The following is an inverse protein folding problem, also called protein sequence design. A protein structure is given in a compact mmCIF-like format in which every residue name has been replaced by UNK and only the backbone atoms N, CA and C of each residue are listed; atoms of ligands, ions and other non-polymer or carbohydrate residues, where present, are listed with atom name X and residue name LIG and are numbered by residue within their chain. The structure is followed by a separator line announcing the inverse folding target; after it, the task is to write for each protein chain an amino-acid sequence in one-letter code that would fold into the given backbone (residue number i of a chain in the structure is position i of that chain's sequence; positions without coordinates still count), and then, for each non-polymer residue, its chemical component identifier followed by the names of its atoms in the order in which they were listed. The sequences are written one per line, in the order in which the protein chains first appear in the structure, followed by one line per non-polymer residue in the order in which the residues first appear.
data_IF_723635848658
#
_entry.id   IF_723635848658
#
_cell.length_a   1.000
_cell.length_b   1.000
_cell.length_c   1.000
_cell.angle_alpha   90.00
_cell.angle_beta   90.00
_cell.angle_gamma   90.00
#
_symmetry.space_group_name_H-M   'P 1'
#
loop_
_entity.id
_entity.type
_entity.pdbx_description
1 polymer ?
#
# COMPACT_ATOMS: atom_id res chain seq x y z
N UNK A 1 -5.28 26.20 1.34
CA UNK A 1 -5.29 24.68 1.44
C UNK A 1 -5.19 24.72 -0.35
N UNK A 2 -4.49 23.34 -0.73
CA UNK A 2 -4.38 23.34 -2.32
C UNK A 2 -5.56 22.18 -2.52
N UNK A 3 -7.03 22.63 -2.92
CA UNK A 3 -8.09 21.90 -3.06
C UNK A 3 -7.84 20.67 -4.50
N UNK A 4 -6.72 21.43 -5.35
CA UNK A 4 -6.67 20.90 -6.70
C UNK A 4 -6.55 19.59 -6.74
N UNK A 5 -5.72 19.01 -5.84
CA UNK A 5 -5.29 17.73 -6.06
C UNK A 5 -5.88 16.52 -5.26
N UNK A 6 -7.36 17.14 -4.91
CA UNK A 6 -8.09 16.06 -4.74
C UNK A 6 -9.28 15.49 -5.46
N UNK A 7 -8.96 16.06 -6.86
CA UNK A 7 -10.45 15.48 -7.65
C UNK A 7 -10.68 14.17 -7.53
N UNK A 8 -12.05 13.96 -8.23
CA UNK A 8 -12.21 12.65 -8.29
C UNK A 8 -11.86 12.30 -9.37
N UNK A 9 -11.49 12.46 -10.25
CA UNK A 9 -10.34 11.95 -11.12
C UNK A 9 -9.29 11.53 -10.85
N UNK A 10 -8.53 12.43 -10.22
CA UNK A 10 -7.22 11.83 -9.24
C UNK A 10 -7.32 10.88 -8.29
N UNK A 11 -8.39 10.73 -7.81
CA UNK A 11 -8.43 9.85 -6.81
C UNK A 11 -8.83 8.44 -7.19
N UNK A 12 -9.50 8.56 -8.43
CA UNK A 12 -9.96 7.08 -9.06
C UNK A 12 -8.90 6.80 -10.15
N UNK A 13 -7.54 7.47 -10.06
CA UNK A 13 -6.50 6.73 -11.11
C UNK A 13 -5.73 6.37 -10.13
N UNK A 14 -5.33 6.59 -8.81
CA UNK A 14 -4.76 6.24 -7.45
C UNK A 14 -5.45 4.77 -7.21
N UNK A 15 -6.74 5.26 -7.15
CA UNK A 15 -7.56 3.52 -6.76
C UNK A 15 -7.26 2.63 -8.17
N UNK A 16 -7.21 3.29 -9.23
CA UNK A 16 -7.23 1.99 -10.53
C UNK A 16 -5.53 1.41 -10.15
N UNK A 17 -4.78 2.55 -10.02
CA UNK A 17 -3.24 1.93 -9.86
C UNK A 17 -2.80 0.63 -8.96
N UNK A 18 -3.83 1.37 -7.57
CA UNK A 18 -3.17 0.26 -6.73
C UNK A 18 -3.75 -0.56 -6.59
N UNK A 19 -5.13 -0.99 -7.49
CA UNK A 19 -6.09 -2.34 -7.42
C UNK A 19 -5.06 -2.92 -8.75
N UNK A 20 -4.81 -2.11 -9.92
CA UNK A 20 -3.64 -2.99 -10.76
C UNK A 20 -2.20 -3.74 -10.01
N UNK A 21 -2.08 -3.07 -8.96
CA UNK A 21 -0.58 -2.82 -8.41
C UNK A 21 -1.01 -4.60 -7.79
N UNK A 22 -1.90 -4.48 -6.79
CA UNK A 22 -2.14 -5.49 -6.15
C UNK A 22 -2.41 -6.59 -6.67
N UNK A 23 -2.97 -7.15 -7.75
CA UNK A 23 -3.28 -7.91 -8.96
C UNK A 23 -2.07 -8.58 -9.52
N UNK A 24 -1.01 -7.45 -9.88
CA UNK A 24 0.08 -7.75 -10.18
C UNK A 24 0.93 -8.57 -9.39
N UNK A 25 1.05 -7.80 -8.13
CA UNK A 25 1.83 -8.16 -7.04
C UNK A 25 1.30 -9.76 -6.63
N UNK A 26 0.30 -10.25 -6.89
CA UNK A 26 -0.46 -11.58 -6.56
C UNK A 26 -0.06 -12.44 -7.20
N UNK A 27 0.26 -12.33 -8.60
CA UNK A 27 0.61 -12.80 -9.74
C UNK A 27 2.02 -12.97 -9.47
N UNK A 28 2.63 -12.07 -9.32
CA UNK A 28 3.63 -11.93 -9.27
C UNK A 28 4.79 -13.27 -8.44
N UNK A 29 4.06 -13.04 -6.91
CA UNK A 29 3.91 -13.77 -5.62
C UNK A 29 3.66 -14.84 -6.10
N UNK A 30 2.98 -15.89 -6.34
CA UNK A 30 2.20 -16.79 -6.52
C UNK A 30 3.31 -17.76 -7.51
N UNK A 31 3.93 -17.00 -8.76
CA UNK A 31 4.63 -17.05 -10.05
C UNK A 31 6.39 -17.18 -9.32
N UNK A 32 6.66 -16.36 -8.35
CA UNK A 32 7.70 -16.36 -7.56
C UNK A 32 8.05 -17.54 -6.64
N UNK A 33 6.86 -17.78 -6.14
CA UNK A 33 6.93 -18.83 -4.86
C UNK A 33 6.46 -19.90 -5.03
N UNK A 34 5.60 -20.14 -6.19
CA UNK A 34 5.39 -21.75 -6.86
C UNK A 34 4.41 -21.95 -6.11
N UNK A 35 2.87 -21.79 -5.69
CA UNK A 35 2.22 -21.73 -4.84
C UNK A 35 0.67 -20.65 -5.33
N UNK A 36 0.02 -21.43 -4.89
CA UNK A 36 -1.66 -20.77 -5.00
C UNK A 36 -1.12 -19.63 -3.88
N UNK A 37 -2.12 -18.12 -3.42
CA UNK A 37 -2.00 -17.59 -2.28
C UNK A 37 -2.68 -18.40 -0.81
N UNK A 38 -3.48 -19.62 -1.23
CA UNK A 38 -3.60 -20.17 -0.24
C UNK A 38 -2.45 -21.25 0.57
N UNK A 39 -1.74 -21.60 -0.72
CA UNK A 39 -0.90 -22.94 -0.33
C UNK A 39 0.06 -21.83 0.24
N UNK A 40 0.57 -20.98 -0.09
CA UNK A 40 1.52 -19.89 -0.02
C UNK A 40 1.02 -19.31 1.53
N UNK A 41 0.07 -18.72 1.93
CA UNK A 41 -0.41 -18.69 3.70
C UNK A 41 -0.21 -20.26 4.22
N UNK A 42 -0.96 -20.94 3.90
CA UNK A 42 -0.09 -22.43 4.56
C UNK A 42 0.58 -22.62 4.84
N UNK A 43 1.84 -22.26 3.85
CA UNK A 43 3.16 -22.90 3.76
C UNK A 43 4.08 -22.09 4.49
N UNK A 44 3.77 -20.95 4.59
CA UNK A 44 4.89 -20.23 5.16
C UNK A 44 4.04 -19.33 6.53
N UNK A 45 2.86 -19.89 7.26
CA UNK A 45 2.11 -19.54 8.44
C UNK A 45 2.26 -18.55 8.67
N UNK A 46 1.25 -17.58 8.34
CA UNK A 46 1.35 -15.68 8.58
C UNK A 46 1.92 -15.74 9.73
N UNK A 47 3.25 -15.15 9.69
CA UNK A 47 3.17 -14.40 11.39
C UNK A 47 3.27 -12.80 11.49
N UNK A 48 3.24 -12.33 12.20
CA UNK A 48 2.59 -11.07 12.42
C UNK A 48 4.76 -10.47 12.05
N UNK A 49 4.51 -9.55 11.15
CA UNK A 49 5.77 -8.88 11.05
C UNK A 49 5.46 -7.68 11.93
N UNK A 50 6.65 -7.94 12.47
CA UNK A 50 7.17 -6.83 13.66
C UNK A 50 7.39 -5.68 12.98
N UNK A 51 7.16 -5.04 12.16
CA UNK A 51 6.86 -3.35 11.69
C UNK A 51 5.81 -2.75 11.74
N UNK A 52 5.90 -1.34 12.38
CA UNK A 52 5.11 -0.49 12.71
C UNK A 52 5.10 0.21 11.63
N UNK A 53 4.03 0.97 11.03
CA UNK A 53 3.15 2.01 10.50
C UNK A 53 1.65 2.21 10.95
N UNK A 54 1.51 3.63 10.67
CA UNK A 54 0.09 4.24 10.49
C UNK A 54 -0.82 3.17 10.14
N UNK A 55 -0.92 2.52 9.20
CA UNK A 55 -2.01 1.61 8.58
C UNK A 55 -1.71 -0.02 9.34
N UNK A 56 -1.10 -0.47 10.09
CA UNK A 56 -1.06 -1.84 10.58
C UNK A 56 -1.97 -2.36 11.18
N UNK A 57 -2.72 -1.67 11.87
CA UNK A 57 -3.72 -2.14 12.45
C UNK A 57 -5.19 -2.06 11.54
N UNK A 58 -5.18 -1.91 10.47
CA UNK A 58 -6.35 -1.90 9.72
C UNK A 58 -5.69 -3.09 8.71
N UNK A 59 -4.36 -3.58 8.19
CA UNK A 59 -3.50 -4.74 7.67
C UNK A 59 -4.15 -5.96 8.17
N UNK A 60 -3.95 -5.68 9.60
CA UNK A 60 -4.48 -6.91 10.40
C UNK A 60 -5.73 -7.21 10.61
N UNK A 61 -6.90 -6.26 10.52
CA UNK A 61 -8.15 -6.63 10.44
C UNK A 61 -8.71 -6.97 8.97
N UNK A 62 -8.99 -8.46 9.00
CA UNK A 62 -9.75 -8.58 8.06
C UNK A 62 -11.04 -8.18 7.51
N UNK A 63 -11.78 -7.87 8.22
CA UNK A 63 -13.41 -6.85 8.08
C UNK A 63 -12.79 -5.00 8.13
N UNK A 64 -12.26 -4.52 8.16
CA UNK A 64 -11.81 -2.98 7.20
C UNK A 64 -12.25 -2.87 6.26
N UNK A 65 -13.17 -1.61 6.50
CA UNK A 65 -14.48 -1.31 4.85
C UNK A 65 -13.54 -0.29 4.74
N UNK A 66 -12.05 0.37 5.19
CA UNK A 66 -11.82 1.72 4.87
C UNK A 66 -12.32 3.14 5.33
N UNK A 67 -13.30 2.59 6.38
CA UNK A 67 -13.92 3.66 6.60
C UNK A 67 -13.37 4.36 8.13
N UNK A 68 -13.16 5.40 8.48
CA UNK A 68 -12.72 6.26 9.40
C UNK A 68 -13.24 7.52 9.55
N UNK A 69 -12.28 8.15 10.86
CA UNK A 69 -12.77 9.57 11.26
C UNK A 69 -12.02 10.68 10.77
N UNK A 70 -10.88 10.32 9.85
CA UNK A 70 -10.09 10.72 9.55
C UNK A 70 -10.00 12.17 8.19
N UNK A 71 -8.98 12.72 8.06
CA UNK A 71 -9.31 13.75 6.97
C UNK A 71 -8.98 13.06 5.81
N UNK A 72 -9.28 13.74 4.38
CA UNK A 72 -8.57 13.32 3.03
C UNK A 72 -7.34 13.26 3.28
N UNK A 73 -6.78 14.28 3.75
CA UNK A 73 -5.32 14.54 3.83
C UNK A 73 -4.65 14.08 5.36
N UNK A 74 -5.08 13.25 5.95
CA UNK A 74 -4.84 12.28 6.99
C UNK A 74 -4.93 11.39 6.69
N UNK A 75 -5.92 10.72 5.72
CA UNK A 75 -5.86 9.45 5.35
C UNK A 75 -4.69 9.03 3.80
N UNK A 76 -4.36 10.20 3.04
CA UNK A 76 -3.18 10.12 2.43
C UNK A 76 -1.64 10.53 2.62
N UNK A 77 -1.81 10.92 4.00
CA UNK A 77 -0.15 11.06 4.85
C UNK A 77 -0.22 9.52 5.65
N UNK A 78 -1.39 9.17 6.14
CA UNK A 78 -1.24 7.91 6.62
C UNK A 78 -0.52 6.65 5.61
N UNK A 79 -1.52 6.63 4.36
CA UNK A 79 -1.32 5.91 2.78
C UNK A 79 0.07 5.87 2.98
N UNK A 80 0.85 7.27 2.38
CA UNK A 80 1.92 7.69 1.76
C UNK A 80 3.09 7.11 3.28
N UNK A 81 2.99 7.06 4.68
CA UNK A 81 4.05 6.77 5.49
C UNK A 81 3.90 5.45 5.65
N UNK A 82 2.94 4.41 5.23
CA UNK A 82 2.49 2.61 5.64
C UNK A 82 3.44 2.90 3.82
N UNK A 83 3.27 2.87 3.25
CA UNK A 83 4.03 2.36 1.84
C UNK A 83 5.56 2.83 1.87
N UNK A 84 6.01 3.93 2.38
CA UNK A 84 7.45 4.14 2.73
C UNK A 84 8.22 3.36 3.67
N UNK A 85 7.52 2.93 4.79
CA UNK A 85 7.90 2.33 5.39
C UNK A 85 8.14 0.79 5.23
N UNK A 86 7.07 -0.06 4.07
CA UNK A 86 7.04 -1.33 3.66
C UNK A 86 8.12 -1.19 2.45
N UNK A 87 8.15 -0.17 1.80
CA UNK A 87 9.19 0.30 0.38
C UNK A 87 10.57 -0.22 1.18
N UNK A 88 11.05 0.33 2.42
CA UNK A 88 12.50 0.65 2.59
C UNK A 88 12.34 -1.03 3.14
N UNK A 89 11.75 -1.66 4.05
CA UNK A 89 12.25 -2.85 3.92
C UNK A 89 11.87 -3.98 2.83
N UNK A 90 11.08 -3.94 1.94
CA UNK A 90 11.43 -4.76 0.63
C UNK A 90 12.57 -4.07 -0.15
N UNK A 91 13.28 -3.14 0.37
CA UNK A 91 14.28 -2.53 -0.60
C UNK A 91 15.79 -3.40 0.27
N UNK A 92 15.38 -3.77 1.58
CA UNK A 92 16.22 -4.06 2.68
C UNK A 92 16.79 -6.03 1.90
N UNK A 93 15.21 -6.52 2.15
CA UNK A 93 15.25 -7.84 2.02
C UNK A 93 15.78 -8.02 0.51
N UNK A 94 15.03 -7.01 -0.94
CA UNK A 94 16.12 -7.01 -2.19
C UNK A 94 17.29 -7.42 -1.70
N UNK A 95 18.57 -6.66 -1.28
CA UNK A 95 19.77 -6.69 -1.34
C UNK A 95 20.27 -8.12 -0.75
N UNK A 96 19.18 -8.83 0.64
CA UNK A 96 19.91 -9.94 1.09
C UNK A 96 19.14 -11.38 0.31
N UNK A 97 18.69 -10.94 -0.67
CA UNK A 97 18.34 -11.85 -1.97
C UNK A 97 19.34 -12.54 -2.58
N UNK A 98 20.29 -13.30 -2.59
CA UNK A 98 21.00 -14.22 -2.96
C UNK A 98 20.82 -14.81 -4.15
N UNK A 99 19.21 -15.49 -4.75
CA UNK A 99 19.17 -16.20 -6.09
C UNK A 99 19.00 -14.63 -7.37
N UNK A 100 19.54 -14.60 -8.29
CA UNK A 100 19.63 -13.54 -8.64
C UNK A 100 18.28 -14.12 -9.83
N UNK A 101 17.31 -15.11 -10.09
CA UNK A 101 16.27 -15.06 -10.61
C UNK A 101 14.82 -14.56 -9.56
N UNK A 102 15.16 -14.93 -8.33
CA UNK A 102 14.20 -14.43 -6.89
C UNK A 102 14.21 -13.00 -6.89
N UNK A 103 15.52 -12.52 -6.64
CA UNK A 103 16.10 -10.86 -6.92
C UNK A 103 15.39 -10.14 -8.00
N UNK A 104 15.42 -10.71 -9.36
CA UNK A 104 14.89 -10.00 -9.95
C UNK A 104 13.30 -9.86 -10.36
N UNK A 105 12.50 -11.35 -9.16
CA UNK A 105 10.89 -10.76 -9.06
C UNK A 105 11.24 -9.63 -8.12
N UNK A 106 11.66 -10.08 -7.02
CA UNK A 106 11.98 -8.86 -5.90
C UNK A 106 11.78 -7.56 -6.28
N UNK A 107 12.70 -6.95 -7.38
CA UNK A 107 12.86 -5.92 -7.82
C UNK A 107 11.66 -5.46 -8.57
N UNK A 108 10.79 -6.15 -9.05
CA UNK A 108 9.35 -6.04 -9.52
C UNK A 108 8.87 -5.33 -8.37
N UNK A 109 8.68 -5.83 -6.74
CA UNK A 109 7.95 -5.36 -6.06
C UNK A 109 7.92 -4.24 -5.82
N UNK A 110 9.94 -4.16 -5.61
CA UNK A 110 9.94 -2.81 -5.33
C UNK A 110 9.90 -1.47 -6.12
N UNK A 111 9.91 -1.65 -7.61
CA UNK A 111 9.44 -0.81 -8.58
C UNK A 111 7.51 -0.36 -8.36
N UNK A 112 6.85 -1.79 -8.14
CA UNK A 112 5.57 -1.31 -7.40
C UNK A 112 5.42 -0.60 -6.45
N UNK A 113 6.28 -0.90 -5.57
CA UNK A 113 5.46 0.24 -4.45
C UNK A 113 6.28 1.25 -4.42
N UNK A 114 7.42 1.64 -4.98
CA UNK A 114 7.97 2.87 -5.23
C UNK A 114 6.47 3.88 -6.19
N UNK A 115 5.87 3.39 -7.50
CA UNK A 115 4.96 3.75 -8.31
C UNK A 115 3.54 4.37 -7.03
N UNK A 116 3.79 3.15 -5.80
CA UNK A 116 2.62 3.90 -5.29
C UNK A 116 2.66 5.36 -4.21
N UNK A 117 3.98 4.88 -3.99
CA UNK A 117 4.60 5.99 -3.00
C UNK A 117 4.48 7.61 -3.94
N UNK A 118 4.88 7.69 -5.16
CA UNK A 118 4.96 8.51 -6.26
C UNK A 118 3.90 8.81 -6.53
N UNK A 119 2.33 8.05 -6.91
CA UNK A 119 1.27 8.76 -6.68
C UNK A 119 0.44 9.25 -5.95
N UNK A 120 0.76 8.33 -4.35
CA UNK A 120 0.67 9.34 -3.45
C UNK A 120 1.10 10.38 -2.79
N UNK A 121 2.30 10.56 -3.14
CA UNK A 121 3.12 12.18 -2.71
C UNK A 121 2.22 13.16 -3.66
N UNK A 122 1.74 12.59 -5.11
CA UNK A 122 1.76 13.62 -5.93
C UNK A 122 0.35 14.40 -5.19
N UNK A 123 -0.64 14.00 -4.15
CA UNK A 123 -1.28 14.74 -3.67
C UNK A 123 -0.89 15.31 -2.59
N UNK A 124 -0.03 14.95 -1.86
CA UNK A 124 0.68 15.84 -1.03
C UNK A 124 1.59 17.07 -1.45
N UNK A 125 1.12 18.10 -0.57
CA UNK A 125 2.16 19.18 -1.14
C UNK A 125 3.35 19.77 -0.31
N UNK A 126 3.91 18.48 0.36
CA UNK A 126 4.94 18.14 1.30
C UNK A 126 5.04 17.01 1.28
N UNK A 127 6.37 16.20 1.18
CA UNK A 127 6.31 15.50 1.52
C UNK A 127 7.59 15.29 3.16
N UNK A 128 6.65 14.65 4.47
CA UNK A 128 7.43 14.07 5.58
C UNK A 128 8.59 13.10 5.07
N UNK A 129 10.08 12.81 5.51
CA UNK A 129 10.65 12.24 5.06
C UNK A 129 10.72 11.84 6.94
N UNK A 130 10.62 10.75 7.04
CA UNK A 130 10.31 9.65 8.78
C UNK A 130 11.74 9.36 7.95
N UNK A 131 12.77 9.87 8.62
CA UNK A 131 13.87 9.58 9.21
C UNK A 131 13.80 8.52 10.45
N UNK A 132 13.84 7.12 9.83
CA UNK A 132 13.54 5.90 11.02
C UNK A 132 14.07 4.71 10.89
N UNK A 133 15.47 4.37 11.58
CA UNK A 133 16.25 3.14 11.71
C UNK A 133 14.57 2.39 11.61
N UNK A 134 14.76 1.36 10.89
CA UNK A 134 14.01 -0.10 10.64
C UNK A 134 14.47 -1.27 11.84
N UNK A 135 14.18 -1.65 12.87
CA UNK A 135 14.93 -2.71 13.62
C UNK A 135 14.48 -3.75 12.56
N UNK A 136 15.16 -4.60 12.50
CA UNK A 136 14.52 -6.25 11.52
C UNK A 136 13.37 -7.10 12.01
N UNK A 137 12.48 -6.79 11.02
CA UNK A 137 10.82 -7.15 11.21
C UNK A 137 10.60 -8.22 11.50
N UNK A 138 11.93 -9.50 10.41
CA UNK A 138 11.38 -10.74 10.46
C UNK A 138 11.30 -11.78 11.75
N UNK A 139 12.33 -11.36 12.93
CA UNK A 139 12.15 -11.70 14.41
C UNK A 139 12.66 -13.58 13.80
N UNK A 140 13.68 -14.01 12.68
CA UNK A 140 14.02 -15.18 12.13
C UNK A 140 13.08 -15.82 11.92
N UNK A 141 12.29 -15.23 11.22
CA UNK A 141 11.22 -15.75 9.58
C UNK A 141 11.89 -16.52 8.74
N UNK A 142 11.16 -17.78 8.87
CA UNK A 142 12.01 -18.57 7.43
C UNK A 142 11.76 -18.23 6.17
N UNK A 143 11.23 -17.19 5.84
CA UNK A 143 11.46 -16.48 4.43
C UNK A 143 10.72 -14.90 4.39
N UNK A 144 11.94 -14.15 5.13
CA UNK A 144 11.58 -12.91 4.96
C UNK A 144 10.54 -12.28 3.71
N UNK A 145 11.25 -12.45 2.74
CA UNK A 145 10.63 -12.00 1.23
C UNK A 145 9.38 -12.37 0.71
N UNK A 146 9.19 -13.73 1.09
CA UNK A 146 7.47 -13.98 1.06
C UNK A 146 6.69 -12.81 1.93
N UNK A 147 6.86 -12.50 3.27
CA UNK A 147 6.33 -11.66 4.27
C UNK A 147 6.16 -10.66 3.75
N UNK A 148 7.22 -10.14 3.58
CA UNK A 148 7.14 -8.57 3.48
C UNK A 148 6.42 -8.20 1.68
N UNK A 149 6.25 -9.40 1.43
CA UNK A 149 5.73 -9.22 -0.18
C UNK A 149 3.79 -9.41 0.24
N UNK A 150 3.26 -10.31 1.04
CA UNK A 150 2.20 -10.59 1.73
C UNK A 150 1.97 -9.04 2.29
N UNK A 151 2.61 -9.17 3.15
CA UNK A 151 2.39 -7.43 4.33
C UNK A 151 1.90 -6.50 2.99
N UNK A 152 2.44 -6.26 2.13
CA UNK A 152 2.24 -5.29 0.94
C UNK A 152 1.29 -5.44 0.37
N UNK A 153 1.07 -6.58 -0.04
CA UNK A 153 -0.21 -7.08 -0.67
C UNK A 153 -1.35 -6.71 0.17
N UNK A 154 -1.56 -7.13 1.52
CA UNK A 154 -2.49 -6.88 1.88
C UNK A 154 -2.62 -5.46 2.58
N UNK A 155 -1.39 -4.50 2.76
CA UNK A 155 -1.39 -3.09 2.57
C UNK A 155 -2.32 -2.07 1.27
N UNK A 156 -2.08 -2.66 0.34
CA UNK A 156 -2.56 -2.36 -0.99
C UNK A 156 -4.42 -2.59 -0.72
N UNK A 157 -4.60 -3.97 -0.10
CA UNK A 157 -6.29 -3.83 -0.28
C UNK A 157 -6.59 -2.77 1.17
N UNK A 158 -6.05 -2.04 1.78
CA UNK A 158 -6.41 -1.31 2.85
C UNK A 158 -6.46 -0.40 2.09
N UNK A 159 -5.32 -0.09 1.10
CA UNK A 159 -4.85 1.38 0.37
C UNK A 159 -6.42 1.22 -0.58
N UNK A 160 -6.60 0.53 -1.03
CA UNK A 160 -7.59 0.24 -2.40
C UNK A 160 -9.36 0.86 -1.47
N UNK A 161 -9.62 0.24 -0.71
CA UNK A 161 -10.29 0.16 0.43
C UNK A 161 -10.25 1.76 0.74
N UNK A 162 -9.45 2.94 1.27
CA UNK A 162 -9.23 3.80 1.78
C UNK A 162 -9.64 4.79 0.04
N UNK A 163 -8.54 4.52 -0.74
CA UNK A 163 -9.23 5.26 -1.77
C UNK A 163 -10.20 5.44 -2.59
N UNK A 164 -11.22 3.91 -2.21
CA UNK A 164 -12.33 3.81 -2.14
C UNK A 164 -13.94 4.93 -1.58
N UNK A 165 -12.90 4.72 0.06
CA UNK A 165 -14.09 6.15 0.42
C UNK A 165 -13.99 6.84 -0.11
N UNK A 166 -12.66 7.16 0.10
CA UNK A 166 -12.17 9.51 -0.44
C UNK A 166 -12.39 9.66 -1.37
N UNK A 167 -12.82 8.44 -2.93
CA UNK A 167 -13.26 9.06 -3.70
C UNK A 167 -14.87 9.01 -3.19
N UNK A 168 -15.84 8.47 -3.13
CA UNK A 168 -16.97 8.46 -2.84
C UNK A 168 -17.07 9.74 -1.94
N UNK A 169 -16.44 10.30 -1.37
CA UNK A 169 -16.35 11.59 -0.67
C UNK A 169 -16.32 12.57 -1.39
N UNK A 170 -15.70 12.42 -2.19
CA UNK A 170 -15.26 13.55 -3.21
C UNK A 170 -16.55 14.14 -4.27
N UNK A 171 -16.66 12.66 -4.87
CA UNK A 171 -17.67 12.86 -5.60
C UNK A 171 -18.81 13.47 -4.68
N UNK A 172 -19.49 13.35 -3.50
CA UNK A 172 -20.71 14.03 -3.18
C UNK A 172 -20.38 15.34 -2.78
N UNK A 173 -18.85 15.76 -2.75
CA UNK A 173 -18.45 17.00 -2.49
C UNK A 173 -18.75 17.85 -3.64
N UNK A 174 -18.18 17.57 -4.88
CA UNK A 174 -17.78 18.09 -6.35
C UNK A 174 -19.87 17.64 -6.81
N UNK A 175 -20.13 17.01 -6.70
CA UNK A 175 -21.71 17.12 -6.97
C UNK A 175 -22.54 17.53 -6.26
N UNK A 176 -22.22 18.18 -4.83
CA UNK A 176 -23.22 19.33 -3.89
C UNK A 176 -22.78 20.45 -4.37
N UNK A 177 -21.69 20.68 -4.86
CA UNK A 177 -21.12 22.09 -5.59
C UNK A 177 -21.56 22.12 -7.22
N UNK A 178 -21.83 21.22 -7.72
CA UNK A 178 -22.51 21.58 -9.17
C UNK A 178 -23.82 21.75 -8.83
N UNK A 179 -24.56 21.74 -8.24
CA UNK A 179 -26.14 21.52 -7.53
C UNK A 179 -26.24 22.88 -7.33
N UNK A 180 -25.40 23.46 -6.10
CA UNK A 180 -25.22 24.84 -6.00
C UNK A 180 -25.00 26.16 -7.43
N UNK A 181 -24.50 25.72 -7.87
CA UNK A 181 -23.84 26.95 -9.25
C UNK A 181 -24.97 26.58 -10.31
N UNK A 182 -26.00 26.01 -10.37
CA UNK A 182 -27.41 25.72 -11.02
C UNK A 182 -27.99 26.04 -10.55
N UNK A 183 -28.47 26.81 -8.84
CA UNK A 183 -29.47 27.62 -8.78
C UNK A 183 -28.87 28.92 -8.65
#
# INVERSE_FOLDING_TARGET
MNTANFSSSTLRHALNVVIGTRQSTIELMTSCFKGTEEELAQRYRLHHLNLDYPLKAAVNNSEYDGQGTDSLESDLLNIYHSLVRVGKVLAIVNETVYEQTTRNYFQFFVEKVEHNIFNAANFLSCVSEGDDHIPDPFNRHPCPEYVIVNEFVQLLNVIEKKYGVMLRQQEAVEAAAAAQAED
#
